data_IF_096316956270
#
_entry.id   IF_096316956270
#
_cell.length_a   1.000
_cell.length_b   1.000
_cell.length_c   1.000
_cell.angle_alpha   90.00
_cell.angle_beta   90.00
_cell.angle_gamma   90.00
#
_symmetry.space_group_name_H-M   'P 1'
#
loop_
_entity.id
_entity.type
_entity.pdbx_description
1 polymer ?
#
# COMPACT_ATOMS: atom_id res chain seq x y z
N UNK A 1 -0.79 -1.81 -13.16
CA UNK A 1 -0.55 -1.53 -11.70
C UNK A 1 0.09 -3.04 -10.89
N UNK A 2 1.09 -2.64 -10.32
CA UNK A 2 1.57 -3.87 -9.45
C UNK A 2 0.81 -4.10 -7.96
N UNK A 3 0.53 -5.31 -7.49
CA UNK A 3 -0.61 -5.00 -6.15
C UNK A 3 0.80 -5.85 -5.20
N UNK A 4 0.62 -5.29 -3.50
CA UNK A 4 1.38 -6.07 -2.55
C UNK A 4 0.43 -5.92 -1.49
N UNK A 5 0.48 -7.80 -1.11
CA UNK A 5 -0.52 -7.80 0.06
C UNK A 5 0.29 -7.03 1.59
N UNK A 6 -0.37 -6.27 2.06
CA UNK A 6 0.12 -5.50 3.37
C UNK A 6 -0.67 -6.32 4.69
N UNK A 7 -0.10 -5.76 5.85
CA UNK A 7 -0.96 -6.20 7.15
C UNK A 7 -0.29 -7.56 7.35
N UNK A 8 0.73 -8.30 7.16
CA UNK A 8 1.16 -9.26 7.97
C UNK A 8 0.95 -9.45 9.37
N UNK A 9 0.65 -9.80 9.96
CA UNK A 9 1.10 -9.41 11.46
C UNK A 9 1.61 -10.17 12.52
N UNK A 10 1.03 -11.90 11.88
CA UNK A 10 2.02 -13.26 12.38
C UNK A 10 2.33 -14.35 11.59
N UNK A 11 2.99 -15.26 11.11
CA UNK A 11 3.10 -16.07 10.51
C UNK A 11 2.06 -16.93 10.20
N UNK A 12 1.14 -17.42 10.38
CA UNK A 12 -0.74 -17.57 9.73
C UNK A 12 -1.06 -16.94 8.49
N UNK A 13 -0.61 -15.49 8.61
CA UNK A 13 -0.81 -14.58 8.04
C UNK A 13 -0.10 -14.97 6.30
N UNK A 14 1.28 -15.16 6.30
CA UNK A 14 2.29 -15.00 6.00
C UNK A 14 2.08 -16.70 4.84
N UNK A 15 1.82 -17.70 5.89
CA UNK A 15 0.97 -19.09 5.29
C UNK A 15 -0.14 -18.62 4.21
N UNK A 16 -0.89 -18.04 5.20
CA UNK A 16 -2.48 -17.80 4.30
C UNK A 16 -2.11 -17.19 2.76
N UNK A 17 -1.29 -16.20 2.77
CA UNK A 17 -0.73 -15.54 1.43
C UNK A 17 -0.25 -16.47 0.36
N UNK A 18 0.44 -17.35 1.08
CA UNK A 18 1.53 -18.42 0.42
C UNK A 18 0.73 -19.24 -0.59
N UNK A 19 -0.97 -20.19 0.27
CA UNK A 19 -1.53 -20.88 -0.02
C UNK A 19 -2.50 -20.77 -1.25
N UNK A 20 -2.66 -19.18 -0.90
CA UNK A 20 -3.06 -18.05 -1.93
C UNK A 20 -2.53 -18.06 -3.61
N UNK A 21 -1.31 -18.47 -3.42
CA UNK A 21 -0.08 -18.44 -4.44
C UNK A 21 0.10 -16.66 -4.63
N UNK A 22 0.27 -15.67 -3.43
CA UNK A 22 0.74 -14.18 -3.58
C UNK A 22 1.89 -14.44 -3.77
N UNK A 23 3.07 -13.68 -4.17
CA UNK A 23 4.49 -14.11 -4.27
C UNK A 23 4.83 -12.25 -4.31
N UNK A 24 4.21 -11.34 -3.79
CA UNK A 24 4.20 -9.81 -3.54
C UNK A 24 3.57 -9.51 -2.48
N UNK A 25 4.58 -8.92 -1.33
CA UNK A 25 4.04 -8.05 -0.10
C UNK A 25 5.16 -7.32 0.11
N UNK A 26 3.95 -6.63 0.74
CA UNK A 26 4.53 -5.00 1.54
C UNK A 26 4.80 -5.66 3.11
N UNK A 27 6.24 -4.77 4.02
CA UNK A 27 6.08 -5.36 5.22
C UNK A 27 6.94 -4.19 5.78
N UNK A 28 6.63 -3.96 7.37
CA UNK A 28 7.59 -3.08 8.14
C UNK A 28 8.57 -3.68 8.50
N UNK A 29 9.55 -2.99 9.05
CA UNK A 29 11.33 -3.48 9.68
C UNK A 29 10.29 -4.52 10.91
N UNK A 30 9.48 -4.02 11.51
CA UNK A 30 9.29 -5.38 12.38
C UNK A 30 9.19 -6.21 12.15
N UNK A 31 8.60 -6.79 11.28
CA UNK A 31 7.59 -7.85 10.23
C UNK A 31 8.34 -8.27 9.27
N UNK A 32 9.78 -8.01 8.74
CA UNK A 32 10.58 -8.65 7.97
C UNK A 32 10.68 -9.85 7.81
N UNK A 33 10.69 -11.03 8.82
CA UNK A 33 11.04 -12.46 9.19
C UNK A 33 9.58 -12.85 8.46
N UNK A 34 8.22 -12.40 8.73
CA UNK A 34 6.95 -12.81 7.67
C UNK A 34 6.77 -12.89 6.27
N UNK A 35 8.10 -12.20 5.45
CA UNK A 35 8.52 -12.14 4.24
C UNK A 35 9.22 -13.09 3.22
N UNK A 36 9.38 -13.74 4.06
CA UNK A 36 10.22 -15.32 3.89
C UNK A 36 9.72 -15.83 2.94
N UNK A 37 10.20 -16.16 1.43
CA UNK A 37 9.85 -17.29 0.90
C UNK A 37 9.06 -16.32 -0.28
N UNK A 38 8.20 -15.10 -0.10
CA UNK A 38 7.75 -14.05 -1.47
C UNK A 38 8.62 -13.92 -2.45
N UNK A 39 8.49 -13.75 -3.17
CA UNK A 39 9.19 -13.64 -4.96
C UNK A 39 9.62 -12.03 -4.72
N UNK A 40 9.03 -11.14 -4.56
CA UNK A 40 8.79 -9.50 -4.63
C UNK A 40 8.70 -9.03 -3.41
N UNK A 41 9.18 -8.65 -1.61
CA UNK A 41 9.29 -7.73 -1.36
C UNK A 41 9.04 -6.25 -1.55
N UNK A 42 8.80 -5.40 -0.65
CA UNK A 42 9.07 -4.10 -0.57
C UNK A 42 9.17 -3.53 0.83
N UNK A 43 9.44 -2.68 1.06
CA UNK A 43 9.46 -2.21 2.76
C UNK A 43 9.05 -1.07 2.97
N UNK A 44 7.72 -0.90 3.88
CA UNK A 44 7.45 0.34 4.50
C UNK A 44 8.51 1.01 5.27
N UNK A 45 8.25 2.15 5.85
CA UNK A 45 8.20 3.08 6.62
C UNK A 45 8.31 2.80 7.88
N UNK A 46 6.72 1.93 8.06
CA UNK A 46 6.23 1.75 9.17
C UNK A 46 5.92 3.10 10.28
N UNK A 47 5.50 4.04 8.81
CA UNK A 47 5.13 5.71 9.82
C UNK A 47 3.65 5.64 10.03
N UNK A 48 2.90 4.47 9.60
CA UNK A 48 1.73 4.62 10.31
C UNK A 48 1.13 3.71 11.77
N UNK A 49 2.34 3.21 12.08
CA UNK A 49 2.56 2.80 13.50
C UNK A 49 2.96 3.55 13.92
N UNK A 50 3.58 4.72 13.86
CA UNK A 50 4.27 5.62 15.12
C UNK A 50 3.49 6.82 14.98
N UNK A 51 2.32 6.91 13.55
CA UNK A 51 1.19 7.73 13.75
C UNK A 51 0.22 7.46 15.02
N UNK A 52 0.16 5.70 15.30
CA UNK A 52 -0.91 5.41 15.72
C UNK A 52 -0.43 5.13 17.29
N UNK A 53 0.37 4.51 17.76
CA UNK A 53 1.01 4.41 18.41
C UNK A 53 1.87 5.48 19.35
N UNK A 54 2.53 6.40 18.75
CA UNK A 54 3.57 7.06 19.40
C UNK A 54 5.10 6.82 18.74
N UNK A 55 5.85 7.75 19.24
CA UNK A 55 7.37 7.03 18.57
C UNK A 55 7.76 8.13 17.31
N UNK A 56 9.39 7.99 17.63
CA UNK A 56 9.73 8.18 16.10
C UNK A 56 10.54 7.52 15.29
N UNK A 57 10.86 7.77 14.16
CA UNK A 57 11.12 6.70 13.28
C UNK A 57 12.56 7.30 13.25
N UNK A 58 13.30 6.49 13.40
CA UNK A 58 14.53 6.33 13.28
C UNK A 58 15.32 6.46 12.12
N UNK A 59 15.70 7.26 11.27
CA UNK A 59 15.98 7.51 9.79
C UNK A 59 17.27 6.28 9.42
N UNK A 60 18.15 6.33 10.28
CA UNK A 60 19.45 5.84 9.86
C UNK A 60 19.41 3.90 10.23
N UNK A 61 18.97 3.99 11.53
CA UNK A 61 17.98 2.81 11.67
C UNK A 61 17.42 1.75 10.90
N UNK A 62 16.46 2.49 10.63
CA UNK A 62 15.21 2.23 9.27
C UNK A 62 16.31 1.85 7.62
N UNK A 63 17.83 2.65 7.19
CA UNK A 63 18.35 2.79 6.43
C UNK A 63 19.23 1.83 6.22
N UNK A 64 19.81 1.35 7.72
CA UNK A 64 20.54 0.39 7.83
C UNK A 64 20.14 -1.34 7.69
N UNK A 65 18.53 -1.68 7.89
CA UNK A 65 17.61 -2.62 8.02
C UNK A 65 17.23 -2.36 6.39
N UNK A 66 17.05 -1.49 5.03
CA UNK A 66 16.73 -1.32 4.75
C UNK A 66 17.83 -1.79 3.35
N UNK A 67 18.93 -1.44 3.84
CA UNK A 67 19.94 -1.56 2.37
C UNK A 67 20.72 -3.55 2.72
N UNK A 68 20.06 -4.43 3.59
CA UNK A 68 20.42 -5.52 4.41
C UNK A 68 19.77 -6.22 3.84
N UNK A 69 18.50 -5.90 3.08
CA UNK A 69 17.84 -6.68 2.57
C UNK A 69 17.47 -6.62 1.18
N UNK A 70 16.62 -7.91 0.60
CA UNK A 70 16.58 -7.81 -0.74
C UNK A 70 15.13 -7.41 -1.52
N UNK A 71 14.94 -5.79 -1.38
CA UNK A 71 13.76 -5.26 -1.06
C UNK A 71 13.53 -5.36 -3.01
N UNK A 72 12.39 -5.03 -3.90
CA UNK A 72 12.11 -4.29 -4.80
C UNK A 72 12.01 -3.09 -4.71
N UNK A 73 11.83 -2.47 -3.82
CA UNK A 73 11.95 -1.04 -3.23
C UNK A 73 11.48 -0.76 -2.07
N UNK A 74 12.01 0.25 -1.36
CA UNK A 74 10.93 0.61 -0.09
C UNK A 74 10.68 2.31 -0.03
N UNK A 75 9.94 2.46 0.90
CA UNK A 75 9.55 3.36 1.55
C UNK A 75 10.88 4.29 1.87
N UNK A 76 10.79 5.77 1.39
CA UNK A 76 10.99 6.68 1.88
C UNK A 76 10.57 6.63 3.85
N UNK A 77 11.61 7.25 4.33
CA UNK A 77 11.20 7.42 5.56
C UNK A 77 10.12 8.79 5.94
N UNK A 78 8.92 8.64 6.30
CA UNK A 78 8.04 9.60 6.48
C UNK A 78 7.27 9.54 7.48
N UNK A 79 6.66 11.05 8.10
CA UNK A 79 5.77 11.39 9.07
C UNK A 79 4.27 12.05 8.48
N UNK A 80 3.31 10.63 8.94
CA UNK A 80 1.85 11.22 8.82
C UNK A 80 1.84 12.33 9.29
N UNK A 81 1.38 13.46 8.35
CA UNK A 81 0.87 14.65 8.93
C UNK A 81 1.86 15.72 9.04
N UNK A 82 3.47 15.93 8.98
CA UNK A 82 4.21 16.32 8.93
C UNK A 82 5.22 16.24 7.56
N UNK A 83 4.57 16.61 6.70
CA UNK A 83 5.38 17.13 5.41
C UNK A 83 6.75 17.68 5.28
N UNK A 84 7.35 18.34 6.48
CA UNK A 84 8.22 19.22 6.04
C UNK A 84 9.36 18.11 7.05
N UNK A 85 9.22 17.15 7.68
CA UNK A 85 10.16 16.33 8.61
C UNK A 85 9.79 15.04 7.75
N UNK A 86 8.95 14.63 6.68
CA UNK A 86 8.80 13.58 6.17
C UNK A 86 9.54 13.82 4.73
N UNK A 87 9.93 15.51 4.16
CA UNK A 87 11.00 15.53 3.32
C UNK A 87 12.69 15.67 3.53
N UNK A 88 12.54 15.83 5.10
CA UNK A 88 13.69 16.18 5.81
C UNK A 88 14.65 14.60 6.03
N UNK A 89 13.29 13.82 5.96
CA UNK A 89 13.95 12.29 6.66
C UNK A 89 14.06 11.61 5.09
N UNK A 90 13.98 11.67 4.23
CA UNK A 90 13.68 11.65 3.09
C UNK A 90 15.58 12.09 2.28
N UNK A 91 15.30 13.23 2.45
CA UNK A 91 17.16 14.22 2.20
C UNK A 91 17.94 13.65 2.52
N UNK A 92 17.63 13.34 4.30
CA UNK A 92 18.60 12.83 5.15
C UNK A 92 18.63 10.78 4.78
N UNK A 93 17.64 10.29 4.50
CA UNK A 93 18.12 9.13 4.16
C UNK A 93 18.84 8.86 2.55
N UNK A 94 19.05 10.05 1.59
CA UNK A 94 19.64 10.23 0.34
C UNK A 94 20.77 10.44 0.56
N UNK A 95 21.44 11.44 1.53
CA UNK A 95 22.46 11.55 1.58
C UNK A 95 23.27 10.36 2.50
N UNK A 96 22.74 9.69 2.98
CA UNK A 96 23.30 8.77 3.96
C UNK A 96 23.81 7.92 2.95
N UNK A 97 22.47 7.22 1.91
CA UNK A 97 23.14 6.48 1.17
C UNK A 97 24.11 6.93 -0.20
N UNK A 98 24.31 7.85 -0.08
CA UNK A 98 25.65 8.40 -1.21
C UNK A 98 26.54 8.42 0.08
N UNK A 99 26.99 8.86 1.26
CA UNK A 99 27.75 8.77 1.94
C UNK A 99 28.48 7.27 1.97
N UNK A 100 27.28 6.10 1.77
CA UNK A 100 28.09 4.57 2.28
C UNK A 100 28.20 4.17 1.23
N UNK A 101 27.67 4.26 -0.29
CA UNK A 101 27.82 3.68 -0.79
C UNK A 101 27.81 4.29 -2.71
N UNK A 102 28.83 4.00 -3.38
CA UNK A 102 28.91 4.64 -4.87
C UNK A 102 27.50 4.49 -5.32
N UNK A 103 27.22 3.54 -5.29
CA UNK A 103 25.77 3.34 -5.87
C UNK A 103 24.62 3.19 -5.42
N UNK A 104 23.75 3.45 -5.45
CA UNK A 104 22.12 3.24 -4.41
C UNK A 104 21.91 2.02 -4.00
N UNK A 105 22.14 1.01 -3.33
CA UNK A 105 22.00 -0.73 -3.31
C UNK A 105 20.60 -0.93 -3.07
N UNK A 106 19.33 0.41 -3.13
CA UNK A 106 17.98 0.46 -2.70
C UNK A 106 17.07 1.38 -3.86
N UNK A 107 16.02 1.19 -4.34
CA UNK A 107 15.04 2.05 -5.03
C UNK A 107 14.24 2.23 -3.92
N UNK A 108 14.45 3.34 -3.58
CA UNK A 108 13.69 4.25 -2.59
C UNK A 108 12.43 5.29 -3.11
N UNK A 109 11.04 5.02 -2.68
CA UNK A 109 9.98 5.62 -3.11
C UNK A 109 9.67 7.01 -2.49
N UNK A 110 10.31 8.43 -2.52
CA UNK A 110 9.26 8.84 -1.97
C UNK A 110 8.50 9.66 -1.42
N UNK A 111 7.54 9.80 -0.13
CA UNK A 111 6.15 9.93 -0.10
C UNK A 111 5.29 11.19 0.60
N UNK A 112 4.63 11.34 -0.69
CA UNK A 112 3.58 12.86 -0.66
C UNK A 112 2.48 12.29 0.23
N UNK A 113 2.11 13.26 1.00
CA UNK A 113 1.13 13.02 2.40
C UNK A 113 -0.02 13.36 1.47
N UNK A 114 -1.36 13.07 1.42
CA UNK A 114 -2.35 13.66 0.87
C UNK A 114 -2.86 14.53 1.55
N UNK A 115 -3.17 15.70 0.87
CA UNK A 115 -3.67 17.12 1.65
C UNK A 115 -2.35 18.24 2.01
N UNK A 116 -1.08 17.62 1.56
CA UNK A 116 0.13 18.42 2.02
C UNK A 116 0.17 19.02 0.92
N UNK A 117 1.21 20.13 0.89
CA UNK A 117 1.44 20.95 -0.23
C UNK A 117 1.84 20.37 -1.43
N UNK A 118 1.58 20.63 -2.36
CA UNK A 118 1.90 20.49 -3.75
C UNK A 118 3.65 21.01 -3.97
N UNK A 119 4.14 21.77 -3.67
CA UNK A 119 5.79 21.73 -3.93
C UNK A 119 6.02 20.49 -3.60
N UNK A 120 6.34 19.68 -2.24
CA UNK A 120 6.65 18.75 -2.27
C UNK A 120 6.39 17.25 -3.45
N UNK A 121 5.16 16.88 -3.91
CA UNK A 121 4.65 16.27 -5.00
C UNK A 121 5.79 16.90 -5.97
N UNK A 122 5.58 17.89 -6.63
CA UNK A 122 6.50 17.93 -7.90
C UNK A 122 7.64 18.34 -7.61
N UNK A 123 8.78 18.41 -6.35
CA UNK A 123 9.90 17.84 -6.32
C UNK A 123 10.45 16.46 -6.47
N UNK A 124 9.53 15.52 -5.89
CA UNK A 124 9.81 13.98 -5.65
C UNK A 124 9.40 13.82 -7.07
N UNK A 125 8.58 14.29 -8.09
CA UNK A 125 8.05 14.02 -9.66
C UNK A 125 9.58 13.97 -10.68
N UNK A 126 10.29 15.41 -9.73
CA UNK A 126 10.70 15.54 -10.87
C UNK A 126 12.66 14.77 -10.28
N UNK A 127 12.55 13.87 -9.14
CA UNK A 127 13.50 13.66 -8.50
C UNK A 127 13.41 12.12 -8.22
N UNK A 128 12.25 11.54 -8.62
CA UNK A 128 11.49 10.24 -8.51
C UNK A 128 10.93 9.74 -9.79
N UNK A 129 11.49 8.61 -10.18
CA UNK A 129 10.35 7.77 -11.24
C UNK A 129 9.09 7.32 -10.54
N UNK A 130 9.16 7.19 -9.10
CA UNK A 130 7.80 6.85 -8.36
C UNK A 130 7.31 7.56 -7.30
N UNK A 131 5.88 7.99 -6.85
CA UNK A 131 6.15 8.99 -5.70
C UNK A 131 5.02 7.97 -5.53
N UNK A 132 4.97 7.40 -3.66
CA UNK A 132 4.37 7.00 -2.91
C UNK A 132 3.10 7.93 -2.46
N UNK A 133 1.44 8.08 -2.84
CA UNK A 133 0.79 9.00 -1.79
C UNK A 133 -0.03 8.10 -0.54
N UNK A 134 0.29 8.92 0.69
CA UNK A 134 0.35 8.43 1.57
C UNK A 134 -0.61 8.97 2.39
N UNK A 135 -1.80 9.19 3.58
CA UNK A 135 -2.88 9.77 4.60
C UNK A 135 -4.12 9.35 3.43
N UNK A 136 -3.96 8.49 2.91
CA UNK A 136 -5.76 8.27 1.80
C UNK A 136 -6.10 6.85 2.81
N UNK A 137 -5.79 6.38 4.00
CA UNK A 137 -6.58 5.07 4.80
C UNK A 137 -7.74 5.53 5.33
N UNK A 138 -7.93 6.62 5.81
CA UNK A 138 -8.94 7.34 6.71
C UNK A 138 -10.01 7.65 5.56
N UNK A 139 -9.51 8.53 4.53
CA UNK A 139 -10.51 9.35 3.70
C UNK A 139 -11.09 7.66 3.32
N UNK A 140 -10.20 6.81 2.41
CA UNK A 140 -10.54 5.58 1.53
C UNK A 140 -11.80 5.11 2.35
N UNK A 141 -11.51 4.86 3.53
CA UNK A 141 -12.78 3.92 4.91
C UNK A 141 -13.84 5.34 5.00
N UNK A 142 -13.73 5.98 4.70
CA UNK A 142 -15.02 6.46 4.55
C UNK A 142 -15.67 6.17 3.63
N UNK A 143 -15.45 5.81 2.23
CA UNK A 143 -15.75 5.16 1.10
C UNK A 143 -16.81 4.01 1.08
N UNK A 144 -16.77 3.55 2.26
CA UNK A 144 -17.56 2.26 2.73
C UNK A 144 -18.24 2.63 3.69
N UNK A 145 -18.42 4.01 3.92
CA UNK A 145 -19.38 4.17 5.76
C UNK A 145 -20.97 4.62 4.62
N UNK A 146 -22.08 4.30 5.91
CA UNK A 146 -23.97 4.20 5.60
C UNK A 146 -23.50 5.58 5.55
N UNK A 147 -22.90 6.82 5.98
CA UNK A 147 -23.38 8.34 5.75
C UNK A 147 -22.90 8.61 4.80
N UNK A 148 -23.90 9.28 3.73
CA UNK A 148 -23.84 10.16 2.26
C UNK A 148 -22.62 10.89 2.56
N UNK A 149 -22.75 11.96 3.60
CA UNK A 149 -21.64 12.89 3.05
C UNK A 149 -20.25 12.61 3.47
N UNK A 150 -20.15 11.43 3.99
CA UNK A 150 -18.31 10.58 4.25
C UNK A 150 -18.11 10.37 3.14
N UNK A 151 -19.35 9.28 2.27
CA UNK A 151 -18.93 9.00 1.53
C UNK A 151 -18.75 9.68 0.34
N UNK A 152 -19.98 10.86 0.29
CA UNK A 152 -19.64 12.19 -0.73
C UNK A 152 -17.80 12.26 -1.12
N UNK A 153 -17.35 12.82 0.59
CA UNK A 153 -15.85 13.26 0.38
C UNK A 153 -15.07 11.70 0.21
N UNK A 154 -14.88 10.61 0.69
CA UNK A 154 -14.23 9.87 -0.28
C UNK A 154 -14.31 9.68 -2.02
N UNK A 155 -15.66 9.89 -2.15
CA UNK A 155 -16.01 9.76 -4.12
C UNK A 155 -14.93 11.29 -4.49
N UNK A 156 -14.82 12.36 -4.17
CA UNK A 156 -14.31 13.28 -4.06
C UNK A 156 -12.74 13.24 -4.70
N UNK A 157 -12.44 12.53 -3.23
CA UNK A 157 -10.76 12.56 -3.23
C UNK A 157 -10.67 11.41 -4.69
N UNK A 158 -11.41 10.15 -4.44
CA UNK A 158 -11.25 9.02 -5.75
C UNK A 158 -10.92 9.91 -6.73
N UNK A 159 -12.05 10.52 -6.92
CA UNK A 159 -11.77 11.43 -8.43
C UNK A 159 -10.63 12.42 -8.61
N UNK A 160 -9.98 12.89 -7.66
CA UNK A 160 -9.14 14.00 -7.50
C UNK A 160 -7.86 13.01 -7.43
N UNK A 161 -8.14 11.65 -6.78
CA UNK A 161 -6.82 10.86 -7.71
C UNK A 161 -6.68 10.52 -8.74
N UNK A 162 -7.85 9.99 -9.10
CA UNK A 162 -7.69 9.28 -10.44
C UNK A 162 -7.41 10.41 -11.62
N UNK A 163 -7.67 11.78 -11.56
CA UNK A 163 -7.43 12.82 -12.22
C UNK A 163 -5.78 12.92 -12.06
N UNK A 164 -5.42 12.78 -10.93
CA UNK A 164 -3.69 12.72 -10.64
C UNK A 164 -2.74 11.79 -11.24
N UNK A 165 -3.61 10.41 -11.07
CA UNK A 165 -2.56 9.13 -12.02
C UNK A 165 -2.88 9.27 -13.39
N UNK A 166 -3.59 10.34 -13.60
CA UNK A 166 -4.16 10.16 -15.40
C UNK A 166 -3.13 11.31 -15.69
N UNK A 167 -2.71 12.45 -15.03
CA UNK A 167 -2.00 13.56 -15.51
C UNK A 167 -0.67 12.67 -15.48
N UNK A 168 0.01 11.99 -14.50
CA UNK A 168 0.96 11.42 -14.18
C UNK A 168 1.07 9.89 -14.34
N UNK A 169 1.04 9.10 -15.56
CA UNK A 169 0.26 7.89 -15.18
C UNK A 169 1.95 7.15 -14.91
N UNK A 170 0.77 5.70 -14.36
CA UNK A 170 1.90 4.55 -13.74
C UNK A 170 3.14 5.76 -13.13
N UNK A 171 3.09 6.12 -12.32
CA UNK A 171 4.00 7.48 -11.35
C UNK A 171 3.74 6.83 -9.86
N UNK A 172 2.61 6.32 -9.82
CA UNK A 172 2.30 6.47 -8.42
C UNK A 172 2.01 4.99 -7.46
N UNK A 173 2.88 4.99 -6.40
CA UNK A 173 2.28 3.96 -5.56
C UNK A 173 1.44 4.16 -4.64
N UNK A 174 0.12 3.81 -4.11
CA UNK A 174 -1.17 4.55 -3.44
C UNK A 174 -0.85 3.65 -2.09
N UNK A 175 -0.63 4.36 -1.14
CA UNK A 175 -0.52 3.19 0.37
C UNK A 175 -1.86 2.98 0.81
N UNK A 176 -1.78 1.62 1.13
CA UNK A 176 -3.25 1.21 2.28
C UNK A 176 -4.91 1.41 1.46
N UNK A 177 -4.42 0.76 0.07
CA UNK A 177 -5.84 1.20 -0.58
C UNK A 177 -6.95 0.25 -0.84
N UNK A 178 -7.40 0.63 0.85
CA UNK A 178 -8.31 -0.68 1.43
C UNK A 178 -9.84 -0.71 1.00
N UNK A 179 -10.04 0.05 0.04
CA UNK A 179 -11.51 0.42 -1.01
C UNK A 179 -11.85 -0.46 -2.26
N UNK A 180 -12.33 -1.50 -2.72
CA UNK A 180 -12.32 -2.00 -4.02
C UNK A 180 -12.84 -1.05 -4.97
N UNK A 181 -13.42 -0.38 -4.64
CA UNK A 181 -14.25 0.95 -5.67
C UNK A 181 -12.53 1.64 -6.33
N UNK A 182 -12.17 2.28 -5.14
CA UNK A 182 -10.79 2.74 -5.47
C UNK A 182 -9.54 1.64 -6.63
N UNK A 183 -10.06 0.51 -5.78
CA UNK A 183 -8.86 -0.25 -6.69
C UNK A 183 -9.70 -0.95 -8.39
N UNK A 184 -10.65 -0.38 -8.73
CA UNK A 184 -11.52 -0.77 -9.83
C UNK A 184 -11.21 0.54 -10.67
N UNK A 185 -11.08 1.77 -10.13
CA UNK A 185 -10.73 3.17 -10.63
C UNK A 185 -9.13 3.27 -10.72
N UNK A 186 -8.40 2.55 -10.39
CA UNK A 186 -6.89 3.19 -10.29
C UNK A 186 -5.86 2.00 -10.85
N UNK A 187 -6.41 0.75 -11.14
CA UNK A 187 -5.66 -0.40 -12.03
C UNK A 187 -4.52 -0.39 -12.92
N UNK A 188 -5.58 0.62 -13.68
CA UNK A 188 -4.83 0.78 -14.94
C UNK A 188 -4.27 1.97 -14.69
N UNK A 189 -4.34 2.90 -14.10
CA UNK A 189 -3.24 4.12 -13.91
C UNK A 189 -2.43 4.39 -13.08
N UNK A 190 -2.33 3.63 -11.85
CA UNK A 190 -1.33 3.39 -10.63
C UNK A 190 -0.19 2.84 -10.94
N UNK A 191 0.96 2.89 -10.47
CA UNK A 191 2.32 1.99 -10.56
C UNK A 191 1.89 0.95 -9.99
N UNK A 192 1.63 0.91 -8.28
CA UNK A 192 1.50 0.19 -7.60
C UNK A 192 0.69 0.03 -6.50
N UNK A 193 0.12 -0.27 -5.60
CA UNK A 193 -0.30 -0.24 -4.45
C UNK A 193 -0.23 -1.59 -3.27
N UNK A 194 -0.72 -1.16 -2.65
CA UNK A 194 -0.98 -2.16 -0.86
C UNK A 194 -2.02 -2.11 -0.45
N UNK A 195 -2.61 -3.28 -0.40
CA UNK A 195 -3.50 -3.28 0.69
C UNK A 195 -3.89 -4.71 1.48
N UNK A 196 -4.43 -4.52 2.75
CA UNK A 196 -5.18 -5.10 3.61
C UNK A 196 -6.24 -6.13 3.63
N UNK A 197 -6.61 -5.78 2.24
CA UNK A 197 -8.24 -6.05 1.86
C UNK A 197 -8.26 -7.76 2.14
N UNK A 198 -7.14 -8.28 1.91
CA UNK A 198 -7.01 -10.22 1.99
C UNK A 198 -7.89 -10.29 3.18
N UNK A 199 -7.80 -9.44 4.76
CA UNK A 199 -8.17 -10.01 5.91
C UNK A 199 -9.23 -9.44 6.21
N UNK A 200 -10.32 -8.47 5.11
CA UNK A 200 -11.50 -8.83 5.45
C UNK A 200 -12.34 -9.72 5.16
N UNK A 201 -11.74 -11.11 4.73
CA UNK A 201 -11.88 -11.90 4.61
C UNK A 201 -12.83 -12.90 6.05
N UNK A 202 -12.01 -12.12 7.19
CA UNK A 202 -13.29 -12.36 8.56
C UNK A 202 -14.44 -12.35 8.28
N UNK A 203 -15.08 -10.89 7.70
CA UNK A 203 -16.39 -10.44 7.81
C UNK A 203 -16.81 -11.07 6.46
N UNK A 204 -16.28 -10.65 5.35
CA UNK A 204 -16.38 -10.38 4.34
C UNK A 204 -15.85 -10.71 2.63
N UNK A 205 -16.51 -11.40 1.83
CA UNK A 205 -15.95 -11.91 0.77
C UNK A 205 -15.24 -10.90 -0.52
N UNK A 206 -14.46 -10.64 -1.26
CA UNK A 206 -14.31 -10.05 -2.02
C UNK A 206 -14.41 -11.29 -3.43
N UNK A 207 -15.40 -10.55 -4.09
CA UNK A 207 -15.14 -11.48 -5.65
C UNK A 207 -15.40 -10.80 -6.88
N UNK A 208 -14.89 -11.24 -7.74
CA UNK A 208 -15.05 -10.47 -9.28
C UNK A 208 -15.90 -10.65 -9.89
N UNK A 209 -16.79 -9.46 -9.97
CA UNK A 209 -18.87 -9.72 -10.92
C UNK A 209 -18.56 -9.94 -12.13
N UNK A 210 -19.43 -11.12 -12.25
CA UNK A 210 -19.09 -11.62 -13.59
C UNK A 210 -19.03 -11.03 -15.36
N UNK A 211 -20.67 -9.64 -15.08
CA UNK A 211 -20.21 -8.62 -15.95
C UNK A 211 -19.79 -7.82 -16.45
N UNK A 212 -19.00 -7.51 -15.04
CA UNK A 212 -17.90 -6.13 -15.48
C UNK A 212 -16.66 -6.19 -15.24
N UNK A 213 -16.58 -7.36 -14.46
CA UNK A 213 -15.00 -7.61 -13.56
C UNK A 213 -14.63 -6.64 -12.85
N UNK A 214 -15.30 -6.29 -12.20
CA UNK A 214 -15.12 -5.49 -10.91
C UNK A 214 -14.83 -5.91 -9.81
N UNK A 215 -13.94 -5.85 -9.16
CA UNK A 215 -14.15 -6.12 -8.05
C UNK A 215 -14.82 -5.13 -6.37
N UNK A 216 -15.95 -6.47 -5.82
CA UNK A 216 -16.69 -6.15 -5.49
C UNK A 216 -16.51 -6.88 -3.44
N UNK A 217 -17.20 -6.42 -3.06
CA UNK A 217 -16.78 -6.77 -1.33
C UNK A 217 -18.29 -6.80 -0.83
N UNK A 218 -18.56 -8.14 -0.68
CA UNK A 218 -19.75 -8.60 -0.35
C UNK A 218 -19.96 -8.82 1.14
N UNK A 219 -21.11 -9.50 2.10
CA UNK A 219 -20.64 -10.28 3.44
C UNK A 219 -20.83 -11.52 3.19
N UNK A 220 -20.33 -12.25 4.10
CA UNK A 220 -19.63 -13.90 3.77
C UNK A 220 -20.46 -14.73 3.68
N UNK A 221 -21.62 -13.98 4.85
CA UNK A 221 -23.28 -14.61 4.18
C UNK A 221 -23.84 -14.67 3.44
N UNK A 222 -23.83 -13.65 2.51
CA UNK A 222 -24.46 -13.27 0.93
C UNK A 222 -23.90 -14.46 0.06
N UNK A 223 -22.22 -14.83 0.16
CA UNK A 223 -21.96 -15.85 -0.61
C UNK A 223 -21.77 -16.32 -0.34
N UNK A 224 -22.76 -17.55 0.56
CA UNK A 224 -22.90 -19.05 1.47
C UNK A 224 -21.43 -19.13 1.50
N UNK A 225 -20.30 -18.47 2.04
CA UNK A 225 -19.17 -19.10 2.06
C UNK A 225 -18.90 -20.15 2.63
N UNK A 226 -18.79 -21.57 2.72
CA UNK A 226 -18.47 -22.44 3.48
C UNK A 226 -17.19 -22.36 3.93
N UNK A 227 -16.72 -22.46 4.92
CA UNK A 227 -14.90 -22.69 5.84
C UNK A 227 -14.74 -21.98 6.75
N UNK A 228 -13.81 -21.43 7.41
CA UNK A 228 -13.16 -21.05 8.55
C UNK A 228 -12.76 -19.37 8.07
N UNK A 229 -12.68 -18.61 9.20
CA UNK A 229 -11.84 -17.34 9.01
C UNK A 229 -10.49 -16.75 7.68
N UNK A 230 -9.79 -18.47 8.34
CA UNK A 230 -8.58 -18.82 6.67
C UNK A 230 -9.24 -18.80 5.35
N UNK A 231 -10.02 -20.05 5.47
CA UNK A 231 -10.23 -20.27 3.96
C UNK A 231 -10.64 -19.19 3.19
N UNK A 232 -11.71 -17.94 3.90
CA UNK A 232 -12.02 -17.02 3.19
C UNK A 232 -11.30 -15.96 3.22
N UNK A 233 -9.74 -15.52 4.01
CA UNK A 233 -8.86 -14.48 3.35
C UNK A 233 -8.01 -15.36 2.43
N UNK A 234 -7.75 -16.79 2.35
CA UNK A 234 -7.15 -17.21 0.87
C UNK A 234 -7.94 -16.82 -0.39
N UNK A 235 -9.52 -17.22 -0.41
CA UNK A 235 -10.19 -16.74 -1.16
C UNK A 235 -9.96 -15.01 -1.52
N UNK A 236 -10.40 -14.31 -0.64
CA UNK A 236 -10.12 -13.24 -1.00
C UNK A 236 -8.83 -12.77 -1.67
N UNK A 237 -7.69 -13.12 -1.11
CA UNK A 237 -6.31 -13.04 -1.90
C UNK A 237 -6.49 -13.58 -2.95
N UNK A 238 -6.83 -14.66 -3.48
CA UNK A 238 -6.87 -15.22 -4.61
C UNK A 238 -8.06 -14.32 -5.82
N UNK A 239 -8.95 -13.67 -5.23
CA UNK A 239 -9.71 -12.66 -5.73
C UNK A 239 -8.96 -11.40 -6.11
N UNK A 240 -8.40 -10.96 -5.26
CA UNK A 240 -7.46 -9.87 -5.57
C UNK A 240 -6.41 -10.64 -6.69
N UNK A 241 -6.11 -11.58 -6.47
CA UNK A 241 -4.64 -11.83 -7.54
C UNK A 241 -5.14 -11.78 -8.99
N UNK A 242 -6.23 -12.64 -9.15
CA UNK A 242 -6.96 -12.76 -10.18
C UNK A 242 -7.19 -11.58 -10.97
N UNK A 243 -8.05 -10.64 -10.07
CA UNK A 243 -8.11 -9.01 -10.74
C UNK A 243 -7.29 -8.17 -10.76
N UNK A 244 -6.19 -8.50 -10.27
CA UNK A 244 -5.07 -7.94 -10.70
C UNK A 244 -4.49 -7.97 -12.47
N UNK A 245 -4.44 -9.24 -12.29
CA UNK A 245 -3.89 -10.15 -13.38
C UNK A 245 -4.53 -9.72 -14.32
N UNK A 246 -5.65 -9.87 -14.58
CA UNK A 246 -6.56 -8.90 -15.50
C UNK A 246 -6.11 -7.63 -16.23
N UNK A 247 -5.53 -7.86 -17.20
CA UNK A 247 -5.08 -6.11 -17.75
C UNK A 247 -6.18 -5.82 -18.71
#
# INVERSE_FOLDING_TARGET
MFFYFSGLSEINDALMLKRASVNQVLVNPTKIHLSQGFLKVALDSNAYYHFRYGGTLDVIRYMEIAVSGNYAWISAPDVIGDPETTYQNWLTARRWLKQNFESSPVRMIPVWGWDTPKKFLNHYLQQSRIVGIGGLVMLMRQGKSKNLEERAIAYKILRQLKTLCQQYPQRFHIYGCNWTVALNHLRSLAYSTDSSLAWDGARYGLIIHTRNGKLIRTPAWELEFEGNREARCIACARNIRRFMAKR
#
